data_IF_380342496915
#
_entry.id   IF_380342496915
#
_cell.length_a   1.000
_cell.length_b   1.000
_cell.length_c   1.000
_cell.angle_alpha   90.00
_cell.angle_beta   90.00
_cell.angle_gamma   90.00
#
_symmetry.space_group_name_H-M   'P 1'
#
loop_
_entity.id
_entity.type
_entity.pdbx_description
1 polymer ?
#
# COMPACT_ATOMS: atom_id res chain seq x y z
N UNK A 1 32.75 -12.43 2.10
CA UNK A 1 31.73 -12.65 2.82
C UNK A 1 32.03 -14.41 3.50
N UNK A 2 32.86 -14.65 2.12
CA UNK A 2 33.43 -16.41 2.44
C UNK A 2 34.55 -16.96 3.16
N UNK A 3 35.07 -15.43 3.51
CA UNK A 3 36.61 -15.81 4.00
C UNK A 3 36.22 -14.97 5.24
N UNK A 4 35.23 -15.06 6.06
CA UNK A 4 34.55 -14.55 7.51
C UNK A 4 34.90 -15.31 8.13
N UNK A 5 35.44 -15.28 9.58
CA UNK A 5 36.31 -16.21 10.36
C UNK A 5 34.15 -15.98 10.98
N UNK A 6 34.30 -17.44 11.81
CA UNK A 6 33.01 -17.71 12.39
C UNK A 6 32.60 -16.58 13.65
N UNK A 7 33.28 -15.84 14.58
CA UNK A 7 33.27 -15.03 15.29
C UNK A 7 32.66 -13.91 14.48
N UNK A 8 33.02 -12.99 13.51
CA UNK A 8 32.94 -12.17 13.10
C UNK A 8 31.68 -12.26 12.83
N UNK A 9 31.29 -13.47 11.60
CA UNK A 9 30.38 -13.56 11.31
C UNK A 9 29.42 -13.34 12.03
N UNK A 10 29.16 -13.99 13.45
CA UNK A 10 27.85 -13.58 14.65
C UNK A 10 27.86 -12.62 14.91
N UNK A 11 28.87 -11.70 15.50
CA UNK A 11 28.80 -10.44 15.12
C UNK A 11 28.58 -9.72 14.17
N UNK A 12 28.14 -9.23 12.97
CA UNK A 12 27.38 -9.34 11.56
C UNK A 12 26.00 -9.70 12.18
N UNK A 13 25.71 -10.76 12.10
CA UNK A 13 24.25 -11.47 12.26
C UNK A 13 23.28 -10.20 13.88
N UNK A 14 24.42 -10.26 15.49
CA UNK A 14 24.13 -9.68 15.99
C UNK A 14 23.74 -7.94 15.68
N UNK A 15 24.80 -7.21 15.14
CA UNK A 15 24.35 -6.28 14.81
C UNK A 15 23.54 -5.81 13.67
N UNK A 16 23.04 -6.80 12.45
CA UNK A 16 21.75 -6.86 11.70
C UNK A 16 20.35 -7.35 13.04
N UNK A 17 20.41 -7.41 14.19
CA UNK A 17 19.59 -7.87 14.83
C UNK A 17 19.21 -6.62 15.48
N UNK A 18 20.58 -5.99 15.91
CA UNK A 18 20.75 -4.58 16.71
C UNK A 18 19.96 -3.38 15.63
N UNK A 19 20.27 -3.63 14.06
CA UNK A 19 19.07 -2.62 13.63
C UNK A 19 17.61 -2.93 13.69
N UNK A 20 17.37 -4.69 13.64
CA UNK A 20 15.61 -4.73 14.04
C UNK A 20 15.56 -4.06 14.96
N UNK A 21 16.28 -4.14 16.35
CA UNK A 21 15.81 -3.94 17.18
C UNK A 21 17.12 -3.79 18.06
N UNK A 22 16.68 -2.33 18.50
CA UNK A 22 18.15 -1.45 19.46
C UNK A 22 18.62 -2.24 20.38
N UNK A 23 17.84 -3.11 21.53
CA UNK A 23 18.12 -3.41 23.29
C UNK A 23 19.28 -5.22 22.27
N UNK A 24 19.40 -5.41 21.07
CA UNK A 24 20.32 -6.30 20.58
C UNK A 24 22.21 -5.72 20.35
N UNK A 25 22.44 -4.47 20.44
CA UNK A 25 23.25 -3.21 20.41
C UNK A 25 23.93 -3.89 21.43
N UNK A 26 25.35 -5.16 21.40
CA UNK A 26 25.86 -5.89 22.13
C UNK A 26 27.20 -5.85 21.35
N UNK A 27 28.76 -6.00 22.10
CA UNK A 27 29.97 -6.98 21.55
C UNK A 27 29.73 -8.49 22.13
N UNK A 28 29.42 -9.55 21.08
CA UNK A 28 29.15 -10.93 21.40
C UNK A 28 30.07 -11.11 22.13
N UNK A 29 31.18 -10.74 22.25
CA UNK A 29 32.89 -11.16 22.90
C UNK A 29 32.79 -10.90 24.08
N UNK A 30 31.75 -9.83 24.60
CA UNK A 30 31.27 -9.91 25.97
C UNK A 30 30.33 -10.06 26.77
N UNK A 31 29.10 -11.27 25.92
CA UNK A 31 28.71 -12.30 26.51
C UNK A 31 28.93 -13.69 26.40
N UNK A 32 28.53 -14.13 27.67
CA UNK A 32 28.81 -15.79 27.56
C UNK A 32 28.24 -17.19 26.05
N UNK A 33 28.87 -17.61 25.49
CA UNK A 33 28.34 -18.20 23.93
C UNK A 33 26.84 -19.11 24.66
N UNK A 34 26.51 -19.37 25.56
CA UNK A 34 25.24 -20.29 25.71
C UNK A 34 24.55 -19.55 25.92
N UNK A 35 24.43 -17.59 26.67
CA UNK A 35 23.48 -17.39 26.64
C UNK A 35 23.08 -16.64 25.69
N UNK A 36 24.44 -15.85 24.55
CA UNK A 36 24.07 -15.08 23.32
C UNK A 36 22.91 -16.53 22.31
N UNK A 37 23.31 -17.61 22.49
CA UNK A 37 22.60 -18.36 21.68
C UNK A 37 21.13 -18.70 22.29
N UNK A 38 20.52 -18.50 23.26
CA UNK A 38 19.60 -18.45 24.15
C UNK A 38 18.67 -17.10 23.51
N UNK A 39 19.32 -16.06 23.80
CA UNK A 39 19.07 -14.54 23.55
C UNK A 39 18.84 -14.49 21.18
N UNK A 40 19.54 -14.85 20.77
CA UNK A 40 19.90 -14.88 19.27
C UNK A 40 18.18 -16.07 18.97
N UNK A 41 18.19 -17.25 19.64
CA UNK A 41 16.73 -17.81 19.65
C UNK A 41 15.41 -17.44 19.74
N UNK A 42 15.58 -16.72 21.34
CA UNK A 42 14.21 -16.71 21.77
C UNK A 42 14.28 -15.27 20.91
N UNK A 43 15.05 -14.36 20.30
CA UNK A 43 14.26 -13.14 18.98
C UNK A 43 14.46 -13.99 17.76
N UNK A 44 14.88 -14.71 17.00
CA UNK A 44 14.40 -15.28 16.01
C UNK A 44 13.08 -16.05 16.09
N UNK A 45 12.62 -16.35 17.80
CA UNK A 45 11.06 -17.18 17.77
C UNK A 45 10.39 -15.81 17.84
N UNK A 46 10.53 -14.21 18.37
CA UNK A 46 9.37 -13.44 18.31
C UNK A 46 9.43 -13.25 16.62
N UNK A 47 10.68 -12.93 16.31
CA UNK A 47 10.45 -12.66 14.66
C UNK A 47 9.83 -13.41 13.89
N UNK A 48 9.47 -14.83 14.55
CA UNK A 48 8.72 -16.25 13.83
C UNK A 48 9.41 -16.49 12.67
N UNK A 49 10.75 -16.39 12.83
CA UNK A 49 11.82 -16.95 11.95
C UNK A 49 11.70 -18.98 11.94
N UNK A 50 11.35 -19.50 10.90
CA UNK A 50 11.38 -21.21 10.33
C UNK A 50 12.87 -21.35 9.90
N UNK A 51 13.37 -22.02 10.84
CA UNK A 51 14.55 -22.91 10.15
C UNK A 51 14.19 -23.60 8.86
N UNK A 52 15.21 -23.23 7.62
CA UNK A 52 15.17 -24.13 7.07
C UNK A 52 16.42 -25.45 6.51
N UNK A 53 17.40 -24.92 7.25
CA UNK A 53 18.57 -25.93 7.63
C UNK A 53 18.34 -26.36 9.56
N UNK A 54 18.55 -28.20 9.29
CA UNK A 54 18.49 -28.90 10.69
C UNK A 54 16.62 -28.40 11.29
N UNK A 55 15.94 -28.14 10.62
CA UNK A 55 14.75 -28.05 11.34
C UNK A 55 14.31 -29.92 11.70
N UNK A 56 14.73 -30.71 11.30
CA UNK A 56 14.42 -31.78 11.72
C UNK A 56 15.40 -32.19 13.28
N UNK A 57 16.33 -31.41 13.24
CA UNK A 57 17.40 -31.47 14.37
C UNK A 57 17.54 -29.90 15.57
N UNK A 58 16.51 -29.72 16.04
CA UNK A 58 17.18 -28.76 16.59
C UNK A 58 18.46 -28.24 17.56
N UNK A 59 18.58 -29.48 17.80
CA UNK A 59 20.00 -29.14 18.96
C UNK A 59 21.56 -29.30 17.95
N UNK A 60 21.19 -29.56 16.46
CA UNK A 60 22.51 -29.33 15.76
C UNK A 60 21.90 -27.86 15.07
N UNK A 61 20.98 -27.34 15.12
CA UNK A 61 20.56 -25.95 14.89
C UNK A 61 21.47 -24.80 15.79
N UNK A 62 21.05 -25.70 17.00
CA UNK A 62 21.83 -24.54 18.12
C UNK A 62 22.86 -24.92 17.93
N UNK A 63 23.35 -26.28 17.58
CA UNK A 63 25.34 -26.10 17.37
C UNK A 63 25.92 -25.33 16.83
N UNK A 64 25.52 -25.00 15.36
CA UNK A 64 25.68 -24.52 14.43
C UNK A 64 25.72 -22.95 14.74
N UNK A 65 24.69 -22.52 15.47
CA UNK A 65 24.51 -21.21 16.02
C UNK A 65 25.70 -20.90 16.77
N UNK A 66 26.10 -21.29 17.88
CA UNK A 66 26.95 -21.41 18.73
C UNK A 66 28.01 -21.20 18.38
N UNK A 67 28.96 -22.17 17.18
CA UNK A 67 29.78 -22.20 16.17
C UNK A 67 29.84 -21.23 15.30
N UNK A 68 28.70 -20.84 14.51
CA UNK A 68 28.79 -19.73 13.47
C UNK A 68 29.38 -20.29 12.62
N UNK A 69 28.43 -21.16 12.26
CA UNK A 69 28.61 -21.68 10.93
C UNK A 69 27.65 -21.45 9.83
N UNK A 70 28.34 -21.47 8.73
CA UNK A 70 27.88 -20.19 7.65
C UNK A 70 26.43 -21.21 6.67
N UNK A 71 26.48 -22.54 7.15
CA UNK A 71 25.14 -23.29 6.09
C UNK A 71 23.86 -22.81 7.55
N UNK A 72 23.97 -22.27 8.61
CA UNK A 72 23.10 -21.91 9.74
C UNK A 72 22.65 -20.30 9.10
N UNK A 73 23.85 -19.26 9.45
CA UNK A 73 23.79 -17.74 9.50
C UNK A 73 23.14 -17.34 8.48
N UNK A 74 23.58 -17.96 7.10
CA UNK A 74 23.13 -17.27 5.68
C UNK A 74 22.12 -17.20 5.43
N UNK A 75 21.05 -18.12 5.99
CA UNK A 75 19.73 -18.69 5.91
C UNK A 75 19.21 -17.72 6.29
N UNK A 76 19.33 -17.63 8.11
CA UNK A 76 19.16 -16.35 8.79
C UNK A 76 18.96 -14.77 8.24
N UNK A 77 20.37 -14.41 8.10
CA UNK A 77 20.67 -12.93 7.07
C UNK A 77 20.25 -12.80 5.80
N UNK A 78 19.98 -13.84 5.01
CA UNK A 78 18.99 -13.99 3.74
C UNK A 78 17.51 -13.50 3.98
N UNK A 79 17.47 -14.35 4.51
CA UNK A 79 15.49 -13.80 4.99
C UNK A 79 15.17 -12.57 6.14
N UNK A 80 16.17 -12.14 7.18
CA UNK A 80 15.99 -10.96 7.64
C UNK A 80 16.06 -9.80 6.69
N UNK A 81 17.01 -9.87 5.82
CA UNK A 81 17.20 -8.81 4.52
C UNK A 81 15.97 -8.93 4.14
N UNK A 82 15.64 -10.16 3.75
CA UNK A 82 14.38 -9.64 2.74
C UNK A 82 13.26 -9.21 3.18
N UNK A 83 13.07 -8.94 4.47
CA UNK A 83 11.69 -8.38 4.81
C UNK A 83 12.33 -7.26 6.15
N UNK A 84 12.72 -6.46 5.96
CA UNK A 84 13.47 -6.28 6.95
C UNK A 84 12.61 -5.11 7.94
N UNK A 85 11.84 -4.15 7.23
CA UNK A 85 10.66 -3.37 7.45
C UNK A 85 9.65 -4.20 8.39
N UNK A 86 9.13 -4.79 7.69
CA UNK A 86 8.22 -5.73 8.52
C UNK A 86 8.85 -6.78 9.75
N UNK A 87 10.53 -6.91 9.65
CA UNK A 87 10.38 -7.35 11.38
C UNK A 87 10.78 -6.08 11.89
N UNK A 88 11.63 -5.09 11.69
CA UNK A 88 11.42 -3.84 12.39
C UNK A 88 9.60 -3.84 12.91
N UNK A 89 8.79 -3.68 12.52
CA UNK A 89 7.53 -3.42 12.91
C UNK A 89 6.84 -5.20 14.13
N UNK A 90 7.40 -5.79 13.72
CA UNK A 90 7.41 -7.22 14.71
C UNK A 90 8.13 -7.19 15.88
N UNK A 91 9.32 -6.58 15.90
CA UNK A 91 10.08 -6.63 16.65
C UNK A 91 9.39 -5.34 17.98
N UNK A 92 9.01 -4.69 16.98
CA UNK A 92 8.55 -3.70 18.21
C UNK A 92 7.03 -4.15 18.39
N UNK A 93 6.44 -4.23 17.53
CA UNK A 93 5.35 -4.52 18.03
C UNK A 93 5.44 -5.79 19.58
N UNK A 94 6.24 -6.61 19.46
CA UNK A 94 6.23 -7.95 20.09
C UNK A 94 6.77 -7.42 21.70
N UNK A 95 7.31 -6.21 22.05
CA UNK A 95 7.77 -5.64 23.07
C UNK A 95 6.33 -5.53 23.69
N UNK A 96 5.32 -4.90 23.17
CA UNK A 96 3.85 -4.64 23.93
C UNK A 96 2.85 -5.58 24.03
N UNK A 97 3.11 -7.18 22.71
CA UNK A 97 2.17 -7.72 22.47
C UNK A 97 2.31 -9.17 22.75
N UNK A 98 3.68 -9.37 23.60
CA UNK A 98 4.35 -10.32 24.44
C UNK A 98 3.69 -10.46 25.77
N UNK A 99 2.37 -11.02 25.62
CA UNK A 99 1.79 -11.03 27.71
C UNK A 99 2.80 -12.09 28.49
N UNK A 100 3.31 -11.10 29.51
CA UNK A 100 3.90 -11.55 30.76
C UNK A 100 3.26 -12.90 31.52
N UNK A 101 4.02 -13.87 31.60
CA UNK A 101 3.39 -15.37 31.68
C UNK A 101 2.86 -15.77 33.31
N UNK A 102 1.82 -15.47 34.09
CA UNK A 102 1.83 -15.12 35.32
C UNK A 102 1.47 -16.28 35.94
N UNK A 103 1.85 -16.67 36.67
CA UNK A 103 1.55 -18.38 37.82
C UNK A 103 0.16 -18.17 38.16
N UNK A 104 -0.40 -19.40 38.16
CA UNK A 104 -1.42 -19.39 38.54
C UNK A 104 -1.96 -19.60 40.18
N UNK A 105 -0.38 -19.47 40.64
CA UNK A 105 -0.51 -19.50 42.50
C UNK A 105 -0.40 -17.75 42.45
N UNK A 106 -0.02 -17.38 41.82
CA UNK A 106 -0.48 -15.32 41.98
C UNK A 106 -1.30 -14.42 41.49
N UNK A 107 -1.89 -15.55 40.67
CA UNK A 107 -3.23 -15.24 39.66
C UNK A 107 -4.47 -15.53 40.70
N UNK A 108 -4.36 -16.25 41.90
CA UNK A 108 -5.52 -16.40 42.41
C UNK A 108 -5.56 -15.14 43.70
N UNK A 109 -4.78 -14.19 43.95
CA UNK A 109 -5.11 -12.95 44.64
C UNK A 109 -5.50 -11.82 43.92
N UNK A 110 -6.51 -11.49 44.07
CA UNK A 110 -8.01 -10.34 43.74
C UNK A 110 -7.23 -9.33 43.06
N UNK A 111 -6.08 -9.12 43.82
CA UNK A 111 -5.38 -7.56 42.92
C UNK A 111 -4.92 -7.57 42.27
N UNK A 112 -4.16 -8.82 41.78
CA UNK A 112 -3.02 -9.50 40.71
C UNK A 112 -4.11 -9.56 39.65
N UNK A 113 -5.33 -10.79 39.68
CA UNK A 113 -6.06 -10.98 38.91
C UNK A 113 -6.57 -9.77 38.58
N UNK A 114 -7.36 -8.65 38.75
CA UNK A 114 -7.58 -7.32 38.16
C UNK A 114 -6.88 -6.86 37.57
N UNK A 115 -5.89 -6.09 38.35
CA UNK A 115 -4.52 -5.89 37.29
C UNK A 115 -4.37 -6.80 35.84
N UNK A 116 -3.73 -8.11 35.85
CA UNK A 116 -4.26 -8.48 34.47
C UNK A 116 -4.84 -8.62 33.66
N UNK A 117 -6.54 -8.26 33.97
CA UNK A 117 -7.64 -8.11 33.40
C UNK A 117 -7.25 -7.02 32.46
N UNK A 118 -6.97 -5.56 33.30
CA UNK A 118 -6.78 -4.46 32.60
C UNK A 118 -5.70 -4.44 32.16
N UNK A 119 -4.94 -4.91 32.03
CA UNK A 119 -3.64 -5.01 31.43
C UNK A 119 -3.51 -5.76 30.09
N UNK A 120 -4.55 -6.87 30.30
CA UNK A 120 -5.08 -7.57 29.10
C UNK A 120 -5.86 -6.61 28.26
N UNK A 121 -7.08 -5.65 28.38
CA UNK A 121 -7.47 -4.91 27.49
C UNK A 121 -6.69 -3.85 27.21
N UNK A 122 -5.55 -2.78 28.20
CA UNK A 122 -4.87 -2.01 27.56
C UNK A 122 -4.15 -2.71 26.46
N UNK A 123 -3.71 -3.52 26.31
CA UNK A 123 -2.94 -4.89 24.86
C UNK A 123 -3.96 -4.45 23.81
N UNK A 124 -5.42 -5.00 24.08
CA UNK A 124 -6.05 -4.34 23.11
C UNK A 124 -6.20 -3.38 22.67
N UNK A 125 -6.94 -2.65 23.48
CA UNK A 125 -6.62 -1.35 23.11
C UNK A 125 -5.46 -0.82 22.28
N UNK A 126 -4.23 -1.08 22.28
CA UNK A 126 -2.89 -0.62 21.79
C UNK A 126 -3.15 -1.43 20.51
N UNK A 127 -3.64 -2.53 20.36
CA UNK A 127 -3.91 -3.05 18.92
C UNK A 127 -4.71 -2.32 18.07
N UNK A 128 -5.88 -1.78 18.54
CA UNK A 128 -6.92 -1.42 17.75
C UNK A 128 -6.57 0.17 17.32
N UNK A 129 -5.66 0.91 18.36
CA UNK A 129 -5.26 2.25 17.94
C UNK A 129 -3.85 2.47 16.86
N UNK A 130 -3.29 1.01 16.98
CA UNK A 130 -1.67 0.61 15.99
C UNK A 130 -2.13 0.39 14.33
N UNK A 131 -4.04 -0.31 14.15
CA UNK A 131 -4.39 -0.29 13.56
C UNK A 131 -4.48 0.66 12.55
N UNK A 132 -5.30 1.45 13.23
CA UNK A 132 -5.86 2.90 13.23
C UNK A 132 -4.73 3.38 12.24
N UNK A 133 -3.61 3.39 13.17
CA UNK A 133 -2.62 4.75 12.75
C UNK A 133 -2.06 4.01 11.33
N UNK A 134 -1.88 2.83 11.46
CA UNK A 134 -1.34 2.19 9.85
C UNK A 134 -2.12 2.50 8.89
N UNK A 135 -3.30 2.11 9.03
CA UNK A 135 -4.27 2.73 8.21
C UNK A 135 -4.49 3.96 7.59
N UNK A 136 -4.13 4.84 8.28
CA UNK A 136 -4.36 6.24 8.33
C UNK A 136 -2.68 6.46 7.39
N UNK A 137 -1.32 6.07 8.24
CA UNK A 137 -0.24 6.22 7.23
C UNK A 137 -0.54 5.86 5.83
N UNK A 138 -1.12 4.86 5.87
CA UNK A 138 -1.60 4.18 4.36
C UNK A 138 -2.88 4.53 3.25
N UNK A 139 -3.53 5.62 4.06
CA UNK A 139 -4.90 6.35 3.41
C UNK A 139 -4.74 7.36 1.63
N UNK A 140 -3.00 6.93 1.78
CA UNK A 140 -3.02 7.68 0.21
C UNK A 140 -2.59 8.59 -0.17
N UNK A 141 -3.23 9.68 1.07
CA UNK A 141 -2.93 11.20 0.35
C UNK A 141 -1.26 11.87 1.66
N UNK A 142 -0.98 11.43 0.58
CA UNK A 142 0.77 12.40 1.47
C UNK A 142 0.57 13.82 0.90
N UNK A 143 0.67 14.39 2.39
CA UNK A 143 0.17 15.49 2.53
C UNK A 143 1.90 16.28 1.58
N UNK A 144 2.81 15.41 1.40
CA UNK A 144 4.10 15.93 1.11
C UNK A 144 3.50 16.28 -0.38
N UNK A 145 2.43 15.37 -1.46
CA UNK A 145 2.01 15.68 -2.90
C UNK A 145 1.26 16.86 -2.83
N UNK A 146 0.42 16.85 -2.02
CA UNK A 146 -0.34 18.27 -1.75
C UNK A 146 0.35 19.33 -1.75
N UNK A 147 1.00 19.32 -0.61
CA UNK A 147 2.02 20.56 -0.75
C UNK A 147 2.76 20.60 -2.09
N UNK A 148 3.30 19.80 -2.58
CA UNK A 148 3.78 20.08 -3.95
C UNK A 148 3.23 20.67 -5.04
N UNK A 149 2.17 20.28 -5.61
CA UNK A 149 0.88 20.08 -6.25
C UNK A 149 0.88 22.00 -5.99
N UNK A 150 0.40 22.65 -4.69
CA UNK A 150 0.19 23.96 -3.84
C UNK A 150 1.09 24.53 -4.48
N UNK A 151 2.78 24.16 -4.39
CA UNK A 151 3.15 25.23 -4.61
C UNK A 151 3.89 25.03 -6.16
N UNK A 152 3.78 24.05 -6.99
CA UNK A 152 3.38 24.29 -8.78
C UNK A 152 2.37 24.84 -8.94
N UNK A 153 1.05 25.44 -8.39
CA UNK A 153 -0.11 25.67 -9.18
C UNK A 153 0.51 27.75 -8.69
N UNK A 154 0.95 27.79 -7.36
CA UNK A 154 1.46 28.93 -7.31
C UNK A 154 1.95 29.84 -7.76
N UNK A 155 3.38 28.97 -8.55
CA UNK A 155 4.37 29.21 -9.47
C UNK A 155 3.78 29.40 -10.82
N UNK A 156 3.05 28.73 -11.09
CA UNK A 156 2.40 28.73 -12.36
C UNK A 156 0.87 30.36 -12.35
N UNK A 157 0.50 30.18 -10.92
CA UNK A 157 -0.57 31.65 -11.12
C UNK A 157 0.71 32.77 -11.33
N UNK A 158 1.56 32.48 -10.64
CA UNK A 158 3.25 33.82 -11.04
C UNK A 158 3.59 34.01 -12.21
N UNK A 159 4.04 32.76 -12.84
CA UNK A 159 4.25 32.82 -14.26
C UNK A 159 3.33 33.61 -15.28
N UNK A 160 1.96 32.90 -15.30
CA UNK A 160 0.46 33.40 -15.89
C UNK A 160 0.79 35.13 -15.42
N UNK A 161 0.52 35.70 -14.27
CA UNK A 161 0.14 36.74 -13.87
C UNK A 161 1.15 37.94 -14.66
N UNK A 162 2.73 37.29 -14.64
CA UNK A 162 4.02 38.36 -14.66
C UNK A 162 3.54 38.19 -16.98
N UNK A 163 3.07 37.04 -17.44
CA UNK A 163 2.58 37.58 -18.43
C UNK A 163 1.85 37.82 -19.21
N UNK A 164 0.48 38.06 -18.13
CA UNK A 164 -0.67 39.05 -18.30
C UNK A 164 0.12 39.90 -18.23
N UNK A 165 0.41 40.42 -17.06
CA UNK A 165 0.73 42.21 -16.84
C UNK A 165 2.50 42.33 -18.27
N UNK A 166 2.89 41.60 -18.84
CA UNK A 166 3.68 42.34 -19.84
C UNK A 166 2.64 42.40 -21.05
N UNK A 167 1.69 41.49 -21.71
CA UNK A 167 0.74 41.98 -22.88
C UNK A 167 -0.08 42.94 -22.74
N UNK A 168 -0.46 43.18 -20.98
CA UNK A 168 -1.59 44.40 -20.70
C UNK A 168 -0.71 45.68 -20.76
N UNK A 169 0.58 45.93 -20.72
CA UNK A 169 1.52 47.04 -20.78
C UNK A 169 1.72 47.09 -22.33
N UNK A 170 1.34 46.13 -23.66
CA UNK A 170 1.84 46.46 -24.41
C UNK A 170 0.07 46.65 -25.55
N UNK A 171 -0.59 45.96 -24.76
CA UNK A 171 -2.01 46.54 -25.44
C UNK A 171 -2.66 48.02 -25.22
N UNK A 172 -2.08 48.29 -23.98
CA UNK A 172 -2.69 49.52 -23.56
C UNK A 172 -2.02 50.77 -24.22
N UNK A 173 -0.75 50.37 -24.75
CA UNK A 173 -0.07 51.65 -25.99
C UNK A 173 -1.08 51.46 -27.23
N UNK A 174 -1.77 50.95 -27.63
CA UNK A 174 -2.62 50.72 -28.58
C UNK A 174 -3.76 51.85 -28.65
N UNK A 175 -3.90 52.71 -29.40
CA UNK A 175 -5.69 53.57 -29.36
C UNK A 175 -6.66 53.02 -28.94
N UNK A 176 -7.60 53.43 -28.15
CA UNK A 176 -8.87 52.66 -28.35
C UNK A 176 -8.37 51.17 -27.69
N UNK A 177 -7.86 50.85 -27.05
CA UNK A 177 -7.82 50.04 -26.81
C UNK A 177 -7.97 49.07 -25.76
N UNK A 178 -9.37 49.63 -24.86
CA UNK A 178 -10.50 49.05 -23.78
C UNK A 178 -11.90 48.36 -24.69
N UNK A 179 -11.73 48.85 -26.01
CA UNK A 179 -13.10 49.15 -26.60
C UNK A 179 -12.63 47.55 -28.00
N UNK A 180 -10.90 47.93 -27.84
CA UNK A 180 -10.35 46.71 -29.04
C UNK A 180 -10.73 44.91 -28.42
N UNK A 181 -10.17 45.16 -26.32
CA UNK A 181 -10.41 44.30 -25.84
C UNK A 181 -11.77 43.21 -25.60
N UNK A 182 -12.78 44.56 -25.33
CA UNK A 182 -14.29 44.34 -24.88
C UNK A 182 -13.99 43.21 -26.81
N UNK A 183 -14.34 44.12 -27.55
CA UNK A 183 -14.55 43.34 -28.92
C UNK A 183 -14.27 41.68 -29.04
N UNK A 184 -12.40 41.88 -28.81
CA UNK A 184 -11.85 40.65 -29.12
C UNK A 184 -12.28 39.52 -27.70
N UNK A 185 -12.21 39.79 -26.46
CA UNK A 185 -13.44 38.65 -25.54
C UNK A 185 -14.53 38.32 -26.21
N UNK A 186 -15.67 39.33 -26.52
CA UNK A 186 -16.54 38.87 -27.44
C UNK A 186 -16.50 37.97 -28.12
N UNK A 187 -15.81 38.26 -29.36
CA UNK A 187 -15.23 37.32 -30.32
C UNK A 187 -14.41 35.88 -30.09
N UNK A 188 -14.12 36.13 -29.10
CA UNK A 188 -13.42 34.84 -28.60
C UNK A 188 -14.44 33.83 -27.43
N UNK A 189 -15.34 34.99 -27.15
CA UNK A 189 -16.80 33.89 -26.36
C UNK A 189 -17.41 33.05 -27.47
N UNK A 190 -18.04 33.89 -28.11
CA UNK A 190 -18.52 33.35 -29.70
C UNK A 190 -17.69 32.68 -30.29
N UNK A 191 -16.75 32.02 -30.66
CA UNK A 191 -15.79 31.14 -30.80
C UNK A 191 -15.55 29.88 -29.94
N UNK A 192 -15.06 30.17 -28.77
CA UNK A 192 -15.50 28.61 -27.93
C UNK A 192 -16.93 28.56 -28.03
N UNK A 193 -17.98 28.98 -27.85
CA UNK A 193 -19.97 28.91 -28.13
C UNK A 193 -19.88 27.82 -29.53
N UNK A 194 -19.17 28.42 -30.61
CA UNK A 194 -19.01 27.69 -31.57
C UNK A 194 -18.06 26.10 -31.51
N UNK A 195 -17.25 26.29 -30.90
CA UNK A 195 -16.72 25.06 -31.40
C UNK A 195 -17.28 23.81 -30.25
N UNK A 196 -17.97 24.34 -29.15
CA UNK A 196 -19.17 23.75 -28.24
C UNK A 196 -20.07 23.56 -28.76
N UNK A 197 -20.61 23.60 -29.70
CA UNK A 197 -22.04 23.60 -30.58
C UNK A 197 -21.70 22.43 -31.73
N UNK A 198 -20.50 22.68 -32.35
CA UNK A 198 -19.87 21.83 -33.36
C UNK A 198 -19.75 20.17 -32.87
N UNK A 199 -18.94 20.48 -31.57
CA UNK A 199 -18.73 19.11 -30.83
C UNK A 199 -20.05 18.38 -30.57
N UNK A 200 -21.41 19.20 -29.95
CA UNK A 200 -22.24 18.80 -29.36
C UNK A 200 -23.19 18.23 -30.51
N UNK A 201 -23.23 18.82 -31.94
CA UNK A 201 -23.50 18.42 -32.96
C UNK A 201 -23.11 16.74 -33.57
N UNK A 202 -21.59 17.04 -33.53
CA UNK A 202 -20.87 15.61 -33.93
C UNK A 202 -21.47 14.06 -32.75
N UNK A 203 -21.31 14.83 -31.86
CA UNK A 203 -21.62 14.06 -30.61
C UNK A 203 -23.11 13.34 -30.59
N UNK A 204 -24.44 14.28 -31.17
CA UNK A 204 -25.49 13.68 -31.37
C UNK A 204 -25.42 13.06 -32.46
N UNK A 205 -24.91 13.69 -33.69
CA UNK A 205 -25.05 12.78 -35.10
C UNK A 205 -24.09 11.67 -34.79
N UNK A 206 -23.71 11.08 -33.80
CA UNK A 206 -23.29 9.74 -33.44
C UNK A 206 -24.15 8.96 -32.82
N UNK A 207 -24.41 9.47 -31.59
CA UNK A 207 -25.85 9.28 -30.82
C UNK A 207 -27.07 8.83 -32.07
N UNK A 208 -27.31 9.64 -32.63
CA UNK A 208 -28.57 9.10 -33.28
C UNK A 208 -28.15 8.26 -34.41
N UNK A 209 -26.92 7.62 -35.16
CA UNK A 209 -26.50 6.85 -36.04
C UNK A 209 -26.66 5.61 -34.87
N UNK A 210 -26.38 5.68 -33.50
CA UNK A 210 -26.17 4.67 -32.61
C UNK A 210 -27.62 3.98 -32.48
N UNK A 211 -28.34 4.79 -32.53
CA UNK A 211 -29.99 4.92 -31.49
C UNK A 211 -30.70 3.90 -33.28
N UNK A 212 -29.92 4.42 -34.43
CA UNK A 212 -30.83 3.79 -35.30
C UNK A 212 -30.45 2.44 -35.96
N UNK A 213 -28.74 1.79 -35.51
CA UNK A 213 -28.24 0.49 -35.69
C UNK A 213 -29.10 -0.08 -34.59
N UNK A 214 -29.39 -0.02 -33.66
CA UNK A 214 -30.38 -0.02 -32.22
C UNK A 214 -31.46 -0.71 -33.07
N UNK A 215 -32.22 0.18 -33.66
CA UNK A 215 -33.62 0.23 -33.65
C UNK A 215 -33.97 -0.47 -34.61
N UNK A 216 -32.81 -0.72 -35.91
CA UNK A 216 -32.97 -1.74 -37.45
C UNK A 216 -32.44 -3.14 -36.46
N UNK A 217 -31.57 -3.26 -35.51
CA UNK A 217 -31.44 -4.53 -35.35
C UNK A 217 -32.68 -5.45 -34.26
N UNK A 218 -33.26 -4.12 -33.68
CA UNK A 218 -34.56 -4.91 -32.91
C UNK A 218 -35.85 -5.60 -33.70
N UNK A 219 -35.63 -4.07 -34.71
CA UNK A 219 -36.73 -4.59 -36.24
C UNK A 219 -36.44 -5.69 -36.94
N UNK A 220 -35.33 -5.81 -37.04
CA UNK A 220 -35.07 -7.54 -37.61
C UNK A 220 -35.34 -8.33 -36.45
N UNK A 221 -34.98 -8.40 -35.34
CA UNK A 221 -35.35 -9.79 -34.13
C UNK A 221 -36.55 -9.54 -34.15
N UNK A 222 -37.50 -9.05 -33.89
CA UNK A 222 -38.73 -8.72 -33.42
C UNK A 222 -39.62 -9.35 -35.37
N UNK A 223 -39.42 -9.11 -36.43
CA UNK A 223 -39.17 -9.86 -37.52
C UNK A 223 -38.76 -11.59 -37.46
N UNK A 224 -38.12 -11.56 -37.35
CA UNK A 224 -37.57 -13.07 -36.83
C UNK A 224 -38.42 -13.91 -35.81
N UNK A 225 -38.52 -13.25 -34.85
CA UNK A 225 -39.38 -13.74 -33.79
C UNK A 225 -41.08 -14.04 -34.35
N UNK A 226 -41.61 -12.90 -35.05
CA UNK A 226 -42.94 -12.82 -35.29
C UNK A 226 -42.70 -14.29 -36.56
N UNK A 227 -41.65 -14.42 -37.42
CA UNK A 227 -41.89 -15.55 -38.50
C UNK A 227 -41.28 -16.66 -37.82
N UNK A 228 -40.94 -16.94 -36.58
CA UNK A 228 -40.44 -18.05 -35.63
C UNK A 228 -42.03 -18.55 -35.14
N UNK A 229 -42.56 -17.17 -34.45
CA UNK A 229 -44.00 -17.44 -34.22
C UNK A 229 -44.99 -18.09 -34.89
N UNK A 230 -45.01 -17.91 -36.26
CA UNK A 230 -46.03 -18.19 -37.25
C UNK A 230 -45.47 -19.56 -37.35
N UNK A 231 -44.40 -20.33 -37.26
CA UNK A 231 -44.07 -21.69 -37.24
C UNK A 231 -44.05 -22.49 -36.28
N UNK A 232 -44.73 -22.24 -35.15
CA UNK A 232 -44.63 -22.67 -33.89
C UNK A 232 -46.29 -23.20 -33.40
N UNK A 233 -47.23 -22.79 -34.40
CA UNK A 233 -48.57 -23.40 -34.07
C UNK A 233 -48.58 -24.81 -34.02
N UNK A 234 -47.09 -24.93 -34.71
CA UNK A 234 -46.83 -26.96 -34.98
C UNK A 234 -45.45 -27.16 -33.98
N UNK A 235 -45.72 -28.15 -33.46
CA UNK A 235 -44.44 -28.96 -32.40
C UNK A 235 -43.86 -28.10 -31.65
N UNK A 236 -44.33 -28.10 -30.46
CA UNK A 236 -43.17 -27.99 -29.14
C UNK A 236 -42.07 -29.14 -29.24
N UNK A 237 -41.19 -28.86 -28.61
CA UNK A 237 -40.45 -29.80 -28.55
C UNK A 237 -38.44 -29.45 -28.18
N UNK A 238 -37.73 -29.31 -26.99
CA UNK A 238 -37.23 -28.45 -25.77
C UNK A 238 -35.94 -27.81 -25.75
N UNK A 239 -35.60 -26.80 -25.28
CA UNK A 239 -34.74 -26.38 -25.25
C UNK A 239 -33.29 -26.99 -25.06
N UNK A 240 -32.31 -27.07 -25.69
CA UNK A 240 -30.99 -27.63 -25.75
C UNK A 240 -30.23 -26.99 -24.45
N UNK A 241 -30.39 -27.49 -23.27
CA UNK A 241 -29.41 -27.30 -22.70
C UNK A 241 -27.76 -27.92 -22.94
N UNK A 242 -26.70 -27.54 -23.25
CA UNK A 242 -25.59 -27.64 -23.23
C UNK A 242 -24.40 -26.53 -22.29
N UNK A 243 -24.03 -27.46 -22.08
CA UNK A 243 -22.40 -27.07 -20.61
C UNK A 243 -21.82 -25.37 -21.30
#
# INVERSE_FOLDING_TARGET
FDSLNPLTLLQILNDVFAEINPQHKLDIREEDPESMVVRMLTFLRVLKYKPTTGADNPNAFRQGLVQGEKPVIYPILQWLFQNMDDLKKRAYLARYLVRIDIPPDQLADQDISELNETYGELMEQFKEFHKELERLKTSGFSTGEIKKDIVNMEDEQEQLTKRVDRVRKKVESVKNHEKMISAARNLRIAREQETDLRQQMIDQKNQLVHAEQKYQRQQQQLKNTRSQGVGTTGSATPMLVVM
#
